data_IF_293726214163
#
_entry.id   IF_293726214163
#
_cell.length_a   1.000
_cell.length_b   1.000
_cell.length_c   1.000
_cell.angle_alpha   90.00
_cell.angle_beta   90.00
_cell.angle_gamma   90.00
#
_symmetry.space_group_name_H-M   'P 1'
#
loop_
_entity.id
_entity.type
_entity.pdbx_description
1 polymer ?
#
# COMPACT_ATOMS: atom_id res chain seq x y z
N UNK A 1 12.48 -33.39 28.59
CA UNK A 1 10.92 -32.76 29.33
C UNK A 1 10.00 -34.15 29.47
N UNK A 2 10.23 -35.56 29.21
CA UNK A 2 10.26 -36.43 30.03
C UNK A 2 10.64 -36.95 31.25
N UNK A 3 11.45 -36.54 31.40
CA UNK A 3 12.86 -36.50 32.65
C UNK A 3 12.43 -36.04 34.11
N UNK A 4 11.53 -35.33 34.24
CA UNK A 4 10.77 -34.71 35.72
C UNK A 4 10.06 -35.56 36.59
N UNK A 5 9.30 -36.36 35.42
CA UNK A 5 8.46 -37.58 36.67
C UNK A 5 7.23 -36.75 37.03
N UNK A 6 6.67 -35.47 36.37
CA UNK A 6 5.75 -35.04 36.83
C UNK A 6 4.76 -35.24 35.78
N UNK A 7 3.46 -35.70 36.31
CA UNK A 7 2.01 -36.32 35.29
C UNK A 7 1.44 -35.20 34.45
N UNK A 8 1.03 -35.26 33.41
CA UNK A 8 0.14 -34.46 32.58
C UNK A 8 -0.75 -34.35 33.08
N UNK A 9 -1.55 -34.41 33.86
CA UNK A 9 -2.66 -33.84 34.59
C UNK A 9 -2.08 -33.04 35.54
N UNK A 10 -0.88 -33.24 36.36
CA UNK A 10 -0.21 -31.77 37.39
C UNK A 10 0.09 -30.66 36.06
N UNK A 11 0.91 -31.00 34.80
CA UNK A 11 1.59 -30.07 33.71
C UNK A 11 -0.02 -29.35 33.54
N UNK A 12 -0.88 -29.86 33.13
CA UNK A 12 -2.14 -29.10 32.55
C UNK A 12 -2.94 -28.12 33.94
N UNK A 13 -3.34 -29.29 34.65
CA UNK A 13 -3.61 -27.86 36.00
C UNK A 13 -2.37 -26.65 36.22
N UNK A 14 -1.06 -26.84 36.22
CA UNK A 14 -0.66 -26.07 36.59
C UNK A 14 -0.69 -24.63 35.33
N UNK A 15 -0.64 -24.97 34.34
CA UNK A 15 -0.59 -24.24 32.86
C UNK A 15 -2.03 -24.06 32.76
N UNK A 16 -2.96 -24.27 32.99
CA UNK A 16 -4.70 -24.27 33.36
C UNK A 16 -5.15 -24.27 31.47
N UNK A 17 -4.30 -25.65 31.27
CA UNK A 17 -4.69 -26.14 29.50
C UNK A 17 -5.39 -27.32 29.67
N UNK A 18 -5.96 -27.87 28.64
CA UNK A 18 -6.52 -29.44 28.63
C UNK A 18 -5.71 -30.36 28.41
N UNK A 19 -5.53 -31.31 29.16
CA UNK A 19 -4.33 -32.41 29.29
C UNK A 19 -4.19 -32.92 27.50
N UNK A 20 -5.35 -32.93 26.62
CA UNK A 20 -5.42 -33.45 25.72
C UNK A 20 -4.30 -32.06 24.90
N UNK A 21 -4.20 -30.72 25.14
CA UNK A 21 -2.69 -30.25 24.42
C UNK A 21 -1.84 -30.20 25.11
N UNK A 22 -1.59 -30.78 26.41
CA UNK A 22 -0.55 -30.86 27.08
C UNK A 22 0.31 -32.78 26.19
N UNK A 23 -0.55 -33.03 26.28
CA UNK A 23 -0.88 -34.58 25.08
C UNK A 23 0.01 -34.08 23.97
N UNK A 24 -0.58 -33.50 22.81
CA UNK A 24 -0.23 -33.17 21.80
C UNK A 24 1.02 -32.17 21.36
N UNK A 25 1.39 -31.14 22.69
CA UNK A 25 2.85 -30.93 22.11
C UNK A 25 3.87 -31.43 22.76
N UNK A 26 3.62 -32.55 23.50
CA UNK A 26 4.59 -33.49 24.39
C UNK A 26 5.28 -34.29 23.03
N UNK A 27 4.11 -35.20 22.09
CA UNK A 27 4.02 -36.04 21.36
C UNK A 27 4.78 -35.42 20.18
N UNK A 28 4.21 -34.03 20.06
CA UNK A 28 5.17 -33.57 19.11
C UNK A 28 6.66 -33.01 18.95
N UNK A 29 7.20 -32.54 20.40
CA UNK A 29 8.19 -32.70 20.88
C UNK A 29 9.07 -34.15 20.69
N UNK A 30 8.56 -35.06 20.80
CA UNK A 30 8.96 -35.96 21.09
C UNK A 30 9.73 -36.90 19.18
N UNK A 31 8.37 -36.62 18.62
CA UNK A 31 8.40 -37.05 16.79
C UNK A 31 9.49 -35.78 15.98
N UNK A 32 9.62 -34.36 16.70
CA UNK A 32 9.86 -33.21 15.60
C UNK A 32 11.03 -32.52 16.36
N UNK A 33 11.15 -32.60 17.80
CA UNK A 33 12.35 -31.86 18.49
C UNK A 33 11.88 -30.41 17.99
N UNK A 34 10.41 -29.75 17.62
CA UNK A 34 10.34 -28.56 17.54
C UNK A 34 8.78 -28.60 17.88
N UNK A 35 8.42 -26.96 18.50
CA UNK A 35 7.57 -26.40 19.10
C UNK A 35 7.18 -25.48 18.02
N UNK A 36 7.58 -24.68 17.33
CA UNK A 36 7.41 -23.44 16.42
C UNK A 36 6.03 -23.70 15.85
N UNK A 37 5.50 -22.42 15.51
CA UNK A 37 4.00 -23.02 14.66
C UNK A 37 4.01 -23.17 13.79
N UNK A 38 3.62 -24.08 13.21
CA UNK A 38 3.28 -24.41 12.00
C UNK A 38 2.66 -23.50 10.61
N UNK A 39 3.68 -23.43 9.62
CA UNK A 39 2.34 -22.76 8.57
C UNK A 39 1.23 -23.20 8.49
N UNK A 40 0.36 -22.42 8.57
CA UNK A 40 -1.71 -22.45 8.22
C UNK A 40 -1.67 -22.33 7.20
N UNK A 41 -2.46 -23.52 6.71
CA UNK A 41 -2.92 -23.28 5.23
C UNK A 41 -3.51 -22.03 4.90
N UNK A 42 -4.11 -21.50 3.65
CA UNK A 42 -4.32 -20.50 3.89
C UNK A 42 -5.60 -20.61 2.45
N UNK A 43 -6.45 -20.28 2.51
CA UNK A 43 -7.54 -20.40 1.59
C UNK A 43 -6.83 -19.78 -0.02
N UNK A 44 -7.22 -20.90 -0.78
CA UNK A 44 -6.81 -20.71 -2.23
C UNK A 44 -7.39 -19.15 -2.62
N UNK A 45 -6.47 -18.68 -3.57
CA UNK A 45 -6.59 -17.58 -4.14
C UNK A 45 -7.33 -17.49 -5.35
N UNK A 46 -7.95 -16.44 -5.35
CA UNK A 46 -9.62 -16.48 -6.61
C UNK A 46 -8.10 -15.92 -7.98
N UNK A 47 -7.36 -15.54 -7.95
CA UNK A 47 -6.38 -15.12 -8.93
C UNK A 47 -5.59 -16.26 -9.21
N UNK A 48 -4.90 -15.96 -10.94
CA UNK A 48 -3.82 -16.72 -11.32
C UNK A 48 -2.90 -16.33 -11.39
N UNK A 49 -1.46 -16.45 -12.17
CA UNK A 49 -0.37 -16.11 -12.19
C UNK A 49 -0.25 -14.98 -13.32
N UNK A 50 -1.10 -15.31 -14.44
CA UNK A 50 -1.93 -15.09 -15.47
C UNK A 50 -2.52 -13.55 -15.10
N UNK A 51 -3.63 -13.06 -14.22
CA UNK A 51 -4.29 -12.30 -13.78
C UNK A 51 -3.76 -11.36 -13.08
N UNK A 52 -2.32 -11.84 -11.87
CA UNK A 52 -1.84 -11.01 -11.37
C UNK A 52 -0.35 -10.35 -12.24
N UNK A 53 -0.47 -10.44 -13.58
CA UNK A 53 0.60 -10.22 -14.53
C UNK A 53 -0.24 -8.83 -14.72
N UNK A 54 -1.09 -9.32 -15.61
CA UNK A 54 -2.02 -8.48 -16.45
C UNK A 54 -2.30 -7.14 -15.13
N UNK A 55 -3.26 -7.32 -13.75
CA UNK A 55 -2.90 -6.69 -12.97
C UNK A 55 -1.87 -5.57 -12.81
N UNK A 56 -0.70 -6.02 -13.24
CA UNK A 56 0.14 -5.40 -12.84
C UNK A 56 1.14 -4.71 -14.01
N UNK A 57 0.55 -5.32 -15.13
CA UNK A 57 1.24 -4.67 -16.63
C UNK A 57 0.32 -3.46 -16.87
N UNK A 58 -1.38 -3.77 -16.23
CA UNK A 58 -2.17 -2.44 -16.47
C UNK A 58 -1.85 -1.19 -15.33
N UNK A 59 -1.19 -1.25 -14.25
CA UNK A 59 -0.79 -0.27 -13.24
C UNK A 59 0.63 0.02 -14.03
N UNK A 60 1.56 -0.62 -14.75
CA UNK A 60 2.87 0.41 -15.24
C UNK A 60 2.62 0.75 -16.63
N UNK A 61 1.98 0.21 -17.20
CA UNK A 61 1.33 1.09 -18.22
C UNK A 61 0.60 3.04 -18.71
N UNK A 62 -0.37 2.92 -17.72
CA UNK A 62 -0.44 3.99 -16.70
C UNK A 62 -0.30 4.44 -15.48
N UNK A 63 0.65 5.26 -15.26
CA UNK A 63 0.99 5.85 -13.74
C UNK A 63 0.11 6.10 -12.94
N UNK A 64 -1.01 6.38 -13.28
CA UNK A 64 -2.01 6.91 -13.08
C UNK A 64 -3.41 6.09 -12.57
N UNK A 65 -3.23 5.20 -13.27
CA UNK A 65 -4.52 3.58 -12.75
C UNK A 65 -4.88 3.70 -10.99
N UNK A 66 -5.70 3.63 -11.03
CA UNK A 66 -6.31 3.18 -9.64
C UNK A 66 -6.52 1.59 -9.63
N UNK A 67 -6.84 1.05 -8.88
CA UNK A 67 -7.68 -0.53 -8.36
C UNK A 67 -8.76 -0.61 -8.82
N UNK A 68 -9.68 0.82 -9.07
CA UNK A 68 -10.92 0.58 -9.15
C UNK A 68 -10.99 0.63 -11.30
N UNK A 69 -10.06 1.20 -11.27
CA UNK A 69 -10.49 1.28 -13.06
C UNK A 69 -9.67 0.04 -13.80
N UNK A 70 -8.80 -0.95 -12.77
CA UNK A 70 -8.09 -2.02 -13.56
C UNK A 70 -8.71 -2.69 -13.09
N UNK A 71 -9.96 -2.70 -12.07
CA UNK A 71 -11.49 -3.92 -12.02
C UNK A 71 -12.23 -3.42 -13.23
N UNK A 72 -12.56 -2.72 -13.43
CA UNK A 72 -13.10 -2.45 -14.97
C UNK A 72 -12.82 -3.01 -15.96
N UNK A 73 -11.24 -2.79 -16.13
CA UNK A 73 -10.67 -2.84 -17.34
C UNK A 73 -10.37 -4.32 -17.61
N UNK A 74 -10.52 -5.12 -16.77
CA UNK A 74 -10.27 -6.77 -16.31
C UNK A 74 -11.56 -7.72 -15.95
N UNK A 75 -12.77 -7.33 -15.51
CA UNK A 75 -13.48 -8.13 -15.39
C UNK A 75 -14.15 -8.83 -14.81
N UNK A 76 -12.83 -9.49 -13.92
CA UNK A 76 -12.56 -10.47 -13.53
C UNK A 76 -13.63 -11.12 -12.24
N UNK A 77 -14.54 -10.19 -11.96
CA UNK A 77 -15.61 -10.35 -10.69
C UNK A 77 -14.27 -9.98 -9.73
N UNK A 78 -13.47 -9.89 -9.67
CA UNK A 78 -12.31 -9.14 -8.20
C UNK A 78 -12.66 -7.81 -7.62
N UNK A 79 -12.91 -8.21 -6.23
CA UNK A 79 -12.84 -6.40 -5.35
C UNK A 79 -12.08 -5.93 -5.43
N UNK A 80 -11.25 -4.41 -5.62
CA UNK A 80 -10.78 -3.42 -5.24
C UNK A 80 -9.46 -3.35 -4.52
N UNK A 81 -10.31 -4.29 -3.46
CA UNK A 81 -9.24 -4.64 -2.24
C UNK A 81 -8.48 -5.84 -2.85
N UNK A 82 -8.73 -6.87 -3.45
CA UNK A 82 -7.77 -7.74 -3.54
C UNK A 82 -7.17 -7.34 -4.92
N UNK A 83 -7.21 -7.01 -5.66
CA UNK A 83 -6.43 -5.89 -6.53
C UNK A 83 -4.84 -5.17 -6.26
N UNK A 84 -5.55 -4.06 -4.97
CA UNK A 84 -4.76 -3.42 -4.17
C UNK A 84 -3.50 -4.38 -3.78
N UNK A 85 -4.27 -5.61 -3.22
CA UNK A 85 -3.07 -6.77 -2.82
C UNK A 85 -2.18 -7.05 -3.48
N UNK A 86 -2.70 -7.57 -4.78
CA UNK A 86 -1.79 -8.57 -6.25
C UNK A 86 -0.94 -7.26 -6.42
N UNK A 87 -0.87 -5.83 -6.45
CA UNK A 87 -0.28 -4.76 -6.67
C UNK A 87 0.50 -4.75 -5.44
N UNK A 88 0.27 -5.05 -4.33
CA UNK A 88 1.39 -4.90 -3.15
C UNK A 88 2.64 -6.04 -3.21
N UNK A 89 1.48 -6.84 -3.63
CA UNK A 89 2.67 -8.21 -3.76
C UNK A 89 3.55 -8.49 -4.50
N UNK A 90 2.93 -7.77 -6.00
CA UNK A 90 4.45 -6.84 -7.16
C UNK A 90 4.50 -6.68 -6.94
N UNK A 91 5.10 -5.49 -5.43
CA UNK A 91 6.01 -4.34 -5.28
C UNK A 91 5.54 -2.89 -5.29
N UNK A 92 4.33 -2.60 -6.17
CA UNK A 92 4.12 -1.26 -6.75
C UNK A 92 3.26 -0.79 -4.87
N UNK A 93 3.80 0.45 -4.91
CA UNK A 93 3.25 1.49 -3.79
C UNK A 93 2.12 2.17 -4.14
N UNK A 94 1.30 2.06 -3.35
CA UNK A 94 -0.06 3.32 -3.27
C UNK A 94 0.86 4.57 -3.43
N UNK A 95 0.19 5.75 -4.43
CA UNK A 95 0.64 6.95 -3.97
C UNK A 95 -0.13 7.71 -4.69
N UNK A 96 -0.24 8.98 -4.17
CA UNK A 96 -0.89 10.07 -4.30
C UNK A 96 -0.71 11.26 -5.65
N UNK A 97 -1.77 10.91 -6.56
CA UNK A 97 -1.02 11.22 -7.69
C UNK A 97 -1.30 13.38 -7.04
N UNK A 98 -0.19 13.72 -7.96
CA UNK A 98 -0.46 15.11 -7.39
C UNK A 98 -1.46 16.08 -8.35
N UNK A 99 -2.62 17.00 -8.10
CA UNK A 99 -3.55 17.69 -8.52
C UNK A 99 -2.93 18.84 -9.30
N UNK A 100 -2.28 19.04 -10.22
CA UNK A 100 -1.87 19.82 -10.67
C UNK A 100 -2.77 20.33 -11.90
N UNK A 101 -3.10 22.13 -12.13
CA UNK A 101 -3.78 22.48 -13.35
C UNK A 101 -3.19 22.21 -14.62
N UNK A 102 -3.17 21.65 -15.66
CA UNK A 102 -2.82 21.81 -16.69
C UNK A 102 -2.64 23.46 -17.33
N UNK A 103 -0.71 22.50 -18.03
CA UNK A 103 -0.38 23.93 -18.51
C UNK A 103 0.17 23.16 -19.44
N UNK A 104 -0.52 24.38 -20.42
CA UNK A 104 -0.58 24.69 -22.19
C UNK A 104 0.92 24.97 -22.28
N UNK A 105 0.85 24.68 -23.89
CA UNK A 105 2.54 25.52 -24.28
C UNK A 105 2.69 26.66 -23.87
N UNK A 106 1.90 27.64 -24.49
CA UNK A 106 2.33 29.34 -24.08
C UNK A 106 2.13 29.08 -22.65
N UNK A 107 1.35 28.92 -21.83
CA UNK A 107 1.70 29.13 -20.22
C UNK A 107 3.54 28.61 -20.00
N UNK A 108 3.88 27.89 -20.40
CA UNK A 108 5.10 27.11 -20.62
C UNK A 108 6.25 28.41 -20.47
N UNK A 109 5.76 28.86 -21.90
CA UNK A 109 6.94 30.17 -22.33
C UNK A 109 6.73 31.00 -21.82
N UNK A 110 5.86 31.68 -21.28
CA UNK A 110 4.99 32.54 -20.59
C UNK A 110 6.26 32.79 -19.07
N UNK A 111 5.86 32.07 -18.50
CA UNK A 111 6.54 31.38 -17.21
C UNK A 111 7.59 31.36 -17.02
N UNK A 112 8.67 30.58 -18.27
CA UNK A 112 9.81 30.23 -18.40
C UNK A 112 10.89 32.09 -19.18
N UNK A 113 9.98 32.51 -20.16
CA UNK A 113 10.19 34.18 -20.00
C UNK A 113 10.08 34.80 -19.21
N UNK A 114 9.34 35.03 -18.02
CA UNK A 114 9.21 35.74 -17.03
C UNK A 114 10.85 35.48 -16.08
N UNK A 115 10.35 33.99 -15.73
CA UNK A 115 11.60 33.34 -14.97
C UNK A 115 12.93 34.13 -15.87
N UNK A 116 13.38 33.89 -16.93
CA UNK A 116 14.34 34.55 -17.45
C UNK A 116 15.14 36.05 -16.87
N UNK A 117 13.69 36.82 -17.56
CA UNK A 117 13.68 38.32 -17.27
C UNK A 117 14.15 38.87 -16.12
N UNK A 118 13.59 38.03 -14.94
CA UNK A 118 14.02 38.05 -13.89
C UNK A 118 14.89 37.56 -12.74
N UNK A 119 15.54 36.97 -13.55
CA UNK A 119 16.30 35.78 -12.75
C UNK A 119 17.48 36.31 -11.83
N UNK A 120 18.10 37.64 -12.24
CA UNK A 120 19.21 38.29 -11.35
C UNK A 120 18.77 39.20 -11.02
N UNK A 121 17.54 39.74 -10.95
CA UNK A 121 16.90 40.52 -10.29
C UNK A 121 17.19 40.54 -8.16
N UNK A 122 17.70 41.71 -7.95
CA UNK A 122 18.34 41.11 -6.54
C UNK A 122 17.01 41.41 -5.11
N UNK A 123 17.37 41.57 -4.21
CA UNK A 123 15.90 41.68 -3.01
C UNK A 123 15.32 43.05 -2.89
N UNK A 124 16.04 44.33 -3.59
CA UNK A 124 15.78 45.47 -3.38
C UNK A 124 14.61 45.40 -4.71
N UNK A 125 14.80 45.14 -5.74
CA UNK A 125 13.67 45.07 -6.67
C UNK A 125 12.73 44.63 -5.86
N UNK A 126 12.55 42.94 -5.58
CA UNK A 126 11.33 42.16 -5.21
C UNK A 126 11.32 42.96 -3.49
N UNK A 127 11.78 43.58 -2.86
CA UNK A 127 11.24 44.26 -1.81
C UNK A 127 9.67 44.91 -2.39
N UNK A 128 10.00 46.03 -3.64
CA UNK A 128 9.02 46.85 -3.74
C UNK A 128 7.84 45.99 -4.58
N UNK A 129 7.85 44.95 -4.97
CA UNK A 129 6.88 44.04 -5.38
C UNK A 129 5.79 43.55 -4.35
N UNK A 130 4.12 43.87 -4.77
CA UNK A 130 3.18 43.53 -4.19
C UNK A 130 2.43 42.56 -5.05
N UNK A 131 2.51 41.36 -4.43
CA UNK A 131 1.32 40.46 -5.04
C UNK A 131 0.06 40.16 -4.65
N UNK A 132 -0.62 40.37 -5.10
CA UNK A 132 -2.20 40.00 -5.27
C UNK A 132 -2.96 39.15 -5.90
N UNK A 133 -3.59 38.17 -4.33
CA UNK A 133 -4.14 37.18 -5.20
C UNK A 133 -6.03 36.99 -4.29
N UNK A 134 -6.46 36.28 -4.84
CA UNK A 134 -7.99 35.75 -4.18
C UNK A 134 -8.28 34.20 -3.88
N UNK A 135 -8.35 34.21 -2.58
CA UNK A 135 -8.68 32.57 -2.52
C UNK A 135 -10.04 32.39 -1.73
N UNK A 136 -10.41 31.27 -2.16
CA UNK A 136 -11.64 30.62 -1.40
C UNK A 136 -11.66 29.70 -0.22
N UNK A 137 -12.19 30.49 0.93
CA UNK A 137 -12.23 29.57 2.08
C UNK A 137 -13.73 28.46 1.99
N UNK A 138 -13.94 27.42 2.42
CA UNK A 138 -15.09 26.69 2.41
C UNK A 138 -15.21 26.35 3.83
N UNK A 139 -16.40 25.99 4.33
CA UNK A 139 -16.65 25.92 5.54
C UNK A 139 -16.53 24.31 6.19
N UNK A 140 -16.64 23.20 5.15
CA UNK A 140 -16.41 21.51 5.07
C UNK A 140 -15.48 21.30 4.77
N UNK A 141 -15.21 20.39 5.51
CA UNK A 141 -14.12 19.56 5.51
C UNK A 141 -14.38 18.82 4.45
N UNK A 142 -13.85 18.61 2.87
CA UNK A 142 -13.94 17.90 2.27
C UNK A 142 -13.08 16.57 2.39
N UNK A 143 -14.55 15.20 2.92
CA UNK A 143 -14.26 13.91 2.90
C UNK A 143 -12.89 13.24 1.72
N UNK A 144 -11.85 13.90 2.31
CA UNK A 144 -10.90 13.43 1.09
C UNK A 144 -11.11 11.91 0.32
N UNK A 145 -11.68 11.89 -0.35
CA UNK A 145 -11.58 10.49 -1.19
C UNK A 145 -10.11 10.59 -2.15
N UNK A 146 -9.30 10.29 -1.34
CA UNK A 146 -7.87 10.22 -2.08
C UNK A 146 -7.65 9.06 -2.87
N UNK A 147 -7.35 9.43 -4.45
CA UNK A 147 -7.54 8.09 -5.08
C UNK A 147 -6.23 8.05 -5.20
N UNK A 148 -5.72 6.61 -5.22
CA UNK A 148 -4.32 5.76 -4.89
C UNK A 148 -4.24 5.46 -6.71
N UNK A 149 -2.70 5.98 -7.09
CA UNK A 149 -2.49 5.45 -8.03
C UNK A 149 -1.19 4.12 -7.71
N UNK A 150 -0.85 3.06 -8.72
CA UNK A 150 0.53 2.62 -7.91
C UNK A 150 1.53 2.33 -8.67
N UNK A 151 2.84 2.66 -8.56
CA UNK A 151 4.14 2.92 -8.96
C UNK A 151 5.38 2.08 -8.17
N UNK A 152 5.88 1.60 -9.13
CA UNK A 152 7.40 1.76 -8.77
C UNK A 152 8.40 2.78 -7.20
N UNK A 153 8.99 2.42 -6.28
CA UNK A 153 9.86 2.93 -5.86
C UNK A 153 10.08 4.01 -6.68
N UNK A 154 10.57 4.95 -6.75
CA UNK A 154 11.81 6.32 -7.47
C UNK A 154 11.04 6.67 -8.76
N UNK A 155 9.70 6.40 -9.02
CA UNK A 155 8.73 6.75 -10.45
C UNK A 155 7.76 8.00 -10.38
#
# INVERSE_FOLDING_TARGET
MKNCGISIRKIAAQLGISTSTVCLWLRRWEKEQDLTNRPRGRAPRKTNTEGDRQIRQIAESNPFTNAVLIREQLQLGLSARTIRRRLNEGGLLPKTPVKMQRMFSFHRKERLSFAQEYQEEGLDYWSRAVFTGETTFYYTLDNNNKIHCWRNLGR
#
